data_IF_709133210171
#
_entry.id   IF_709133210171
#
_cell.length_a   1.000
_cell.length_b   1.000
_cell.length_c   1.000
_cell.angle_alpha   90.00
_cell.angle_beta   90.00
_cell.angle_gamma   90.00
#
_symmetry.space_group_name_H-M   'P 1'
#
loop_
_entity.id
_entity.type
_entity.pdbx_description
1 polymer ?
#
# COMPACT_ATOMS: atom_id res chain seq x y z
N UNK A 1 -18.29 -13.46 -8.07
CA UNK A 1 -18.97 -12.11 -9.64
C UNK A 1 -20.52 -12.21 -9.09
N UNK A 2 -20.34 -10.48 -9.67
CA UNK A 2 -21.22 -9.61 -9.21
C UNK A 2 -22.37 -10.02 -10.51
N UNK A 3 -23.45 -10.23 -10.19
CA UNK A 3 -24.65 -10.58 -10.73
C UNK A 3 -24.50 -10.11 -12.11
N UNK A 4 -24.79 -10.62 -13.30
CA UNK A 4 -25.34 -9.53 -14.79
C UNK A 4 -26.29 -8.78 -14.54
N UNK A 5 -27.42 -8.79 -13.70
CA UNK A 5 -28.34 -7.24 -13.34
C UNK A 5 -27.56 -6.17 -12.89
N UNK A 6 -26.58 -6.33 -12.08
CA UNK A 6 -25.80 -5.52 -10.89
C UNK A 6 -24.43 -4.89 -12.29
N UNK A 7 -23.75 -5.63 -12.95
CA UNK A 7 -23.40 -5.09 -14.36
C UNK A 7 -24.34 -4.57 -14.93
N UNK A 8 -25.47 -4.80 -15.40
CA UNK A 8 -26.35 -3.89 -16.31
C UNK A 8 -26.66 -2.38 -15.81
N UNK A 9 -27.13 -2.40 -14.65
CA UNK A 9 -27.31 -1.06 -13.69
C UNK A 9 -26.40 -0.42 -13.82
N UNK A 10 -25.15 -0.71 -13.68
CA UNK A 10 -24.07 0.25 -13.34
C UNK A 10 -23.61 0.40 -14.71
N UNK A 11 -23.17 -0.67 -15.80
CA UNK A 11 -23.67 -0.06 -17.52
C UNK A 11 -24.08 0.99 -17.69
N UNK A 12 -25.42 1.19 -17.39
CA UNK A 12 -26.59 1.38 -18.23
C UNK A 12 -26.62 3.28 -17.31
N UNK A 13 -25.74 3.04 -16.08
CA UNK A 13 -25.78 4.31 -14.74
C UNK A 13 -24.59 5.35 -15.71
N UNK A 14 -23.57 4.73 -15.87
CA UNK A 14 -22.51 4.98 -16.51
C UNK A 14 -22.78 5.84 -17.99
N UNK A 15 -23.43 5.12 -19.13
CA UNK A 15 -23.93 5.56 -20.30
C UNK A 15 -24.64 6.69 -20.25
N UNK A 16 -25.22 7.29 -18.90
CA UNK A 16 -25.68 8.37 -19.35
C UNK A 16 -24.90 9.58 -18.63
N UNK A 17 -23.92 9.14 -18.53
CA UNK A 17 -22.53 10.37 -17.69
C UNK A 17 -21.34 10.44 -18.22
N UNK A 18 -21.00 9.74 -19.59
CA UNK A 18 -20.01 9.42 -20.03
C UNK A 18 -19.41 11.03 -20.99
N UNK A 19 -20.36 11.65 -21.13
CA UNK A 19 -19.66 13.07 -21.40
C UNK A 19 -19.13 14.10 -20.54
N UNK A 20 -19.50 13.64 -19.00
CA UNK A 20 -19.27 14.37 -17.70
C UNK A 20 -18.32 13.42 -17.30
N UNK A 21 -18.07 12.19 -17.36
CA UNK A 21 -16.65 11.62 -17.27
C UNK A 21 -15.65 12.11 -17.95
N UNK A 22 -15.73 12.28 -19.28
CA UNK A 22 -14.77 12.60 -20.41
C UNK A 22 -14.34 13.89 -20.28
N UNK A 23 -15.20 14.97 -20.01
CA UNK A 23 -14.93 16.49 -19.46
C UNK A 23 -13.79 16.49 -18.42
N UNK A 24 -14.22 16.02 -17.51
CA UNK A 24 -13.47 16.03 -16.03
C UNK A 24 -11.94 15.16 -16.09
N UNK A 25 -12.00 14.19 -17.20
CA UNK A 25 -10.94 13.53 -17.32
C UNK A 25 -10.00 14.20 -18.27
N UNK A 26 -10.67 14.90 -19.06
CA UNK A 26 -10.15 15.75 -20.02
C UNK A 26 -8.98 17.19 -19.56
N UNK A 27 -9.91 17.12 -18.41
CA UNK A 27 -9.52 18.68 -17.66
C UNK A 27 -8.31 17.79 -16.67
N UNK A 28 -8.57 16.89 -15.89
CA UNK A 28 -7.02 16.46 -15.07
C UNK A 28 -5.88 15.93 -15.53
N UNK A 29 -6.24 15.43 -17.00
CA UNK A 29 -4.96 15.04 -18.24
C UNK A 29 -4.38 16.18 -18.40
N UNK A 30 -4.89 17.27 -19.13
CA UNK A 30 -4.35 18.68 -19.07
C UNK A 30 -3.27 19.21 -18.31
N UNK A 31 -4.09 19.23 -16.64
CA UNK A 31 -2.97 19.89 -15.93
C UNK A 31 -1.90 18.50 -15.48
N UNK A 32 -2.23 17.25 -15.58
CA UNK A 32 -1.17 16.22 -14.73
C UNK A 32 -0.79 15.65 -16.17
N UNK A 33 -0.63 15.49 -17.34
CA UNK A 33 -0.03 14.56 -18.41
C UNK A 33 0.96 13.89 -18.44
N UNK A 34 1.84 14.05 -17.30
CA UNK A 34 2.91 13.14 -17.27
C UNK A 34 2.95 12.29 -15.79
N UNK A 35 1.96 11.97 -15.32
CA UNK A 35 1.49 11.08 -14.55
C UNK A 35 0.64 10.32 -14.23
N UNK A 36 0.98 9.01 -15.72
CA UNK A 36 0.31 8.08 -16.07
C UNK A 36 -0.40 7.35 -14.72
N UNK A 37 -0.20 7.03 -13.32
CA UNK A 37 -0.55 5.95 -12.87
C UNK A 37 -1.59 7.16 -11.82
N UNK A 38 -1.44 8.43 -11.87
CA UNK A 38 -2.59 9.12 -10.87
C UNK A 38 -3.53 9.39 -12.32
N UNK A 39 -3.24 9.40 -13.48
CA UNK A 39 -4.09 9.67 -14.36
C UNK A 39 -5.47 8.17 -14.50
N UNK A 40 -4.68 7.09 -14.22
CA UNK A 40 -5.20 5.65 -14.20
C UNK A 40 -6.13 5.79 -12.81
N UNK A 41 -5.63 5.94 -11.52
CA UNK A 41 -6.55 5.88 -10.42
C UNK A 41 -7.45 6.96 -10.12
N UNK A 42 -7.19 8.21 -11.34
CA UNK A 42 -8.55 8.69 -10.99
C UNK A 42 -9.36 8.77 -11.72
N UNK A 43 -9.03 8.32 -13.02
CA UNK A 43 -10.23 7.31 -13.85
C UNK A 43 -11.10 6.14 -13.33
N UNK A 44 -10.61 5.60 -12.93
CA UNK A 44 -11.35 4.30 -12.28
C UNK A 44 -12.08 4.97 -10.72
N UNK A 45 -12.07 5.73 -10.12
CA UNK A 45 -12.57 6.24 -9.58
C UNK A 45 -13.98 7.32 -9.91
N UNK A 46 -13.80 8.30 -10.78
CA UNK A 46 -14.01 8.97 -11.58
C UNK A 46 -15.67 8.13 -12.35
N UNK A 47 -15.60 7.37 -12.56
CA UNK A 47 -16.65 6.13 -13.18
C UNK A 47 -17.46 6.07 -12.26
N UNK A 48 -17.27 5.79 -10.90
CA UNK A 48 -17.87 5.32 -10.03
C UNK A 48 -18.37 6.74 -9.57
N UNK A 49 -17.57 7.31 -9.20
CA UNK A 49 -17.86 8.54 -7.98
C UNK A 49 -18.97 10.15 -8.89
N UNK A 50 -18.67 9.66 -10.79
CA UNK A 50 -19.61 11.17 -10.95
C UNK A 50 -20.89 10.60 -11.30
N UNK A 51 -21.30 9.70 -11.50
CA UNK A 51 -22.91 9.24 -12.02
C UNK A 51 -22.97 9.37 -10.26
N UNK A 52 -22.80 9.06 -9.11
CA UNK A 52 -23.13 9.20 -7.64
C UNK A 52 -23.61 10.72 -7.19
N UNK A 53 -22.45 11.76 -7.75
CA UNK A 53 -22.52 13.20 -7.66
C UNK A 53 -23.54 13.58 -8.39
N UNK A 54 -23.62 12.89 -9.81
CA UNK A 54 -24.99 14.05 -10.68
C UNK A 54 -26.61 13.53 -9.93
N UNK A 55 -26.52 12.64 -9.75
CA UNK A 55 -27.65 11.96 -8.59
C UNK A 55 -28.15 12.84 -7.81
N UNK A 56 -26.96 13.00 -7.19
CA UNK A 56 -27.55 13.79 -5.69
C UNK A 56 -27.16 15.06 -5.79
N UNK A 57 -28.34 15.89 -5.50
CA UNK A 57 -27.96 17.97 -6.00
C UNK A 57 -27.44 18.78 -4.77
N UNK A 58 -27.41 17.91 -3.61
CA UNK A 58 -26.33 18.08 -2.56
C UNK A 58 -25.01 18.76 -3.15
N UNK A 59 -24.54 17.49 -3.99
CA UNK A 59 -23.12 18.11 -4.63
C UNK A 59 -23.18 18.96 -5.50
N UNK A 60 -24.01 19.12 -6.36
CA UNK A 60 -24.56 20.48 -7.06
C UNK A 60 -23.65 21.44 -6.91
N UNK A 61 -22.31 21.97 -8.57
CA UNK A 61 -21.60 23.04 -7.99
C UNK A 61 -20.34 23.15 -6.80
N UNK A 62 -20.88 21.94 -6.20
CA UNK A 62 -19.18 22.23 -5.27
C UNK A 62 -17.78 21.50 -5.83
N UNK A 63 -17.97 21.26 -7.13
CA UNK A 63 -16.63 20.58 -7.54
C UNK A 63 -15.85 19.54 -6.43
N UNK A 64 -16.57 18.99 -6.03
CA UNK A 64 -15.67 18.15 -5.19
C UNK A 64 -14.68 16.69 -5.67
N UNK A 65 -15.18 15.96 -6.70
CA UNK A 65 -13.78 15.36 -7.23
C UNK A 65 -12.79 16.10 -7.86
N UNK A 66 -13.15 17.28 -8.36
CA UNK A 66 -11.75 18.06 -9.03
C UNK A 66 -11.37 18.76 -7.53
N UNK A 67 -11.90 18.83 -6.46
CA UNK A 67 -10.83 19.57 -5.61
C UNK A 67 -10.26 18.31 -4.67
N UNK A 68 -10.43 16.96 -4.85
CA UNK A 68 -10.27 15.78 -4.48
C UNK A 68 -9.03 15.40 -5.04
N UNK A 69 -8.67 15.61 -6.34
CA UNK A 69 -7.69 15.22 -7.13
C UNK A 69 -6.57 16.35 -7.15
N UNK A 70 -6.70 16.96 -6.87
CA UNK A 70 -5.69 18.53 -6.13
C UNK A 70 -5.00 18.11 -4.87
N UNK A 71 -4.18 17.86 -4.65
CA UNK A 71 -3.29 17.83 -3.81
C UNK A 71 -3.48 19.39 -2.79
N UNK A 72 -3.80 19.12 -1.32
CA UNK A 72 -3.43 20.72 -0.65
C UNK A 72 -2.26 20.87 -0.77
N UNK A 73 -1.18 20.45 -0.65
CA UNK A 73 0.21 20.32 -0.84
C UNK A 73 0.95 18.97 -1.37
N UNK A 74 1.83 19.21 -2.24
CA UNK A 74 3.19 18.43 -2.81
C UNK A 74 4.22 19.18 -2.58
N UNK A 75 5.22 18.18 -1.91
CA UNK A 75 5.97 18.74 -1.03
C UNK A 75 7.35 18.24 -2.03
N UNK A 76 8.49 18.66 -2.46
CA UNK A 76 9.72 17.98 -2.99
C UNK A 76 11.09 18.03 -2.18
N UNK A 77 11.82 17.46 -1.99
CA UNK A 77 13.26 17.90 -1.07
C UNK A 77 14.32 17.19 -1.30
N UNK A 78 15.48 17.60 -1.45
CA UNK A 78 16.79 16.88 -2.01
C UNK A 78 17.30 15.78 -0.06
N UNK A 79 17.69 14.28 -0.06
CA UNK A 79 17.92 14.12 0.68
C UNK A 79 19.60 13.37 0.52
N UNK A 80 20.67 14.36 1.15
CA UNK A 80 21.92 14.31 0.87
C UNK A 80 22.04 12.85 2.15
N UNK A 81 22.53 11.98 2.07
CA UNK A 81 23.47 10.92 2.96
C UNK A 81 24.65 10.23 2.54
N UNK A 82 26.06 9.59 3.47
CA UNK A 82 26.81 9.16 3.22
C UNK A 82 26.32 7.58 3.00
N UNK A 83 27.20 7.26 2.35
CA UNK A 83 27.53 5.27 2.67
C UNK A 83 27.91 4.99 2.80
N UNK A 84 28.56 3.63 3.22
CA UNK A 84 29.39 2.94 4.05
C UNK A 84 31.26 3.22 3.43
N UNK A 85 30.72 3.62 2.13
CA UNK A 85 32.02 3.78 1.74
C UNK A 85 32.65 5.53 1.93
N UNK A 86 32.00 5.71 2.45
CA UNK A 86 32.23 7.37 2.87
C UNK A 86 31.63 8.72 1.37
N UNK A 87 30.79 8.31 0.27
CA UNK A 87 30.56 8.62 -0.35
C UNK A 87 29.46 9.63 -0.29
N UNK A 88 29.36 10.89 -0.63
CA UNK A 88 27.67 11.51 -0.70
C UNK A 88 26.57 10.97 -1.58
N UNK A 89 25.89 10.17 -1.34
CA UNK A 89 24.91 10.02 -2.09
C UNK A 89 23.71 10.93 -1.66
N UNK A 90 22.78 10.75 -3.19
CA UNK A 90 21.21 12.26 -3.49
C UNK A 90 20.22 11.33 -3.90
N UNK A 91 19.14 11.91 -2.64
CA UNK A 91 17.93 10.97 -3.02
C UNK A 91 17.26 12.01 -3.53
N UNK A 92 15.45 12.12 -4.41
CA UNK A 92 14.48 12.92 -3.78
C UNK A 92 13.94 12.07 -2.36
N UNK A 93 12.96 12.95 -1.56
CA UNK A 93 12.42 12.61 -1.02
C UNK A 93 10.95 13.70 -1.35
N UNK A 94 10.01 13.36 -0.88
CA UNK A 94 8.52 13.84 -1.11
C UNK A 94 7.59 13.89 -0.13
N UNK A 95 6.33 14.72 -0.22
CA UNK A 95 5.36 13.98 0.92
C UNK A 95 4.54 15.07 0.06
N UNK A 96 3.18 14.11 -0.46
CA UNK A 96 1.77 14.86 -0.78
C UNK A 96 0.96 14.73 0.34
N UNK A 97 0.42 15.83 0.81
CA UNK A 97 -0.56 16.31 1.53
C UNK A 97 -1.93 16.23 0.51
N UNK A 98 -2.98 15.48 0.82
CA UNK A 98 -3.79 15.43 -0.41
C UNK A 98 -5.23 15.61 0.19
N UNK A 99 -5.52 15.48 1.38
CA UNK A 99 -6.70 16.12 1.71
C UNK A 99 -6.83 15.90 3.45
N UNK A 100 -7.29 17.18 4.31
CA UNK A 100 -7.35 16.83 5.45
C UNK A 100 -8.93 17.48 5.76
N UNK A 101 -9.87 17.30 4.72
CA UNK A 101 -11.09 17.73 5.40
C UNK A 101 -11.65 16.79 6.50
N UNK A 102 -11.89 15.64 6.63
CA UNK A 102 -11.86 14.83 7.89
C UNK A 102 -10.84 14.49 8.88
N UNK A 103 -9.41 15.07 8.79
CA UNK A 103 -8.44 15.05 10.02
C UNK A 103 -7.21 15.07 9.21
N UNK A 104 -6.22 15.10 10.35
CA UNK A 104 -4.78 14.94 9.82
C UNK A 104 -4.30 13.94 8.58
N UNK A 105 -3.67 14.64 7.97
CA UNK A 105 -3.18 13.84 6.62
C UNK A 105 -2.65 12.71 7.14
N UNK A 106 -2.75 11.40 6.78
CA UNK A 106 -2.06 10.16 7.14
C UNK A 106 -2.21 8.75 5.76
N UNK A 107 -0.73 8.57 6.05
CA UNK A 107 -0.41 7.48 5.01
C UNK A 107 0.69 7.32 4.97
N UNK A 108 1.37 6.20 4.47
CA UNK A 108 2.81 5.43 4.25
C UNK A 108 3.62 6.04 3.42
N UNK A 109 5.10 6.34 4.44
CA UNK A 109 6.07 6.35 3.41
C UNK A 109 6.76 5.26 2.33
N UNK A 110 7.60 5.40 1.13
CA UNK A 110 7.76 4.62 0.78
C UNK A 110 8.81 4.82 0.33
N UNK A 111 10.21 3.91 0.28
CA UNK A 111 11.46 3.66 0.13
C UNK A 111 11.20 2.58 -1.33
N UNK A 112 11.32 3.26 -2.20
CA UNK A 112 12.02 2.06 -3.53
C UNK A 112 12.44 3.14 -4.78
N UNK A 113 13.50 2.28 -5.39
CA UNK A 113 14.17 3.28 -6.67
C UNK A 113 12.90 4.18 -7.81
N UNK A 114 11.36 2.99 -8.22
CA UNK A 114 10.55 3.46 -8.61
C UNK A 114 9.68 4.22 -8.14
N UNK A 115 9.94 5.24 -7.11
CA UNK A 115 9.07 6.44 -6.10
C UNK A 115 9.49 7.39 -7.19
N UNK A 116 7.83 8.09 -7.69
CA UNK A 116 8.06 9.63 -8.44
C UNK A 116 7.19 10.27 -7.94
N UNK A 117 6.35 11.58 -8.20
CA UNK A 117 5.58 12.37 -7.62
C UNK A 117 3.94 11.61 -8.65
N UNK A 118 4.30 11.41 -9.33
CA UNK A 118 2.61 10.78 -10.07
C UNK A 118 2.39 9.59 -8.67
N UNK A 119 3.32 8.91 -8.54
CA UNK A 119 2.60 7.40 -7.70
C UNK A 119 2.74 7.64 -6.63
N UNK A 120 2.91 8.71 -5.95
CA UNK A 120 2.35 9.54 -4.30
C UNK A 120 1.58 10.62 -4.81
N UNK A 121 1.05 10.65 -5.90
CA UNK A 121 -0.04 11.54 -5.89
C UNK A 121 -1.40 10.20 -6.26
N UNK A 122 -0.79 9.23 -6.72
CA UNK A 122 -2.01 8.33 -6.50
C UNK A 122 -2.29 7.50 -5.66
N UNK A 123 -1.08 7.13 -5.06
CA UNK A 123 -1.10 6.47 -3.67
C UNK A 123 -1.66 7.65 -2.38
N UNK A 124 -1.61 8.58 -2.21
CA UNK A 124 -2.33 9.53 -1.64
C UNK A 124 -3.63 9.67 -1.78
N UNK A 125 -3.95 9.73 -3.07
CA UNK A 125 -5.57 9.80 -3.38
C UNK A 125 -6.40 9.19 -3.44
N UNK A 126 -5.79 7.51 -3.10
CA UNK A 126 -6.25 6.73 -3.19
C UNK A 126 -6.60 6.29 -1.49
N UNK A 127 -5.52 6.87 -0.70
CA UNK A 127 -5.46 6.98 0.63
C UNK A 127 -6.65 7.76 1.59
N UNK A 128 -7.33 8.97 0.81
CA UNK A 128 -8.21 9.62 1.24
C UNK A 128 -9.35 8.93 1.02
N UNK A 129 -9.88 7.95 0.09
CA UNK A 129 -10.91 7.31 -0.23
C UNK A 129 -10.89 5.90 1.19
N UNK A 130 -9.77 5.34 1.01
CA UNK A 130 -9.24 4.37 2.53
C UNK A 130 -9.65 4.82 3.35
N UNK A 131 -9.03 5.85 3.97
CA UNK A 131 -9.15 6.46 5.06
C UNK A 131 -10.65 6.92 5.52
N UNK A 132 -11.38 7.42 4.63
CA UNK A 132 -12.51 7.71 4.70
C UNK A 132 -13.56 6.48 5.12
N UNK A 133 -13.26 5.48 4.93
CA UNK A 133 -14.01 4.57 4.95
C UNK A 133 -13.44 3.71 6.75
N UNK A 134 -12.81 4.19 6.97
CA UNK A 134 -12.66 3.50 8.55
C UNK A 134 -13.45 3.97 9.66
N UNK A 135 -14.14 5.13 9.07
CA UNK A 135 -14.76 6.50 10.60
C UNK A 135 -14.33 7.49 11.12
N UNK A 136 -12.67 7.05 11.19
CA UNK A 136 -11.87 7.49 11.81
C UNK A 136 -11.79 8.54 11.26
N UNK A 137 -11.58 10.18 11.85
CA UNK A 137 -10.64 11.60 11.68
C UNK A 137 -9.77 11.33 11.05
N UNK A 138 -9.37 10.71 9.60
CA UNK A 138 -7.84 10.85 9.32
C UNK A 138 -8.12 11.37 7.65
N UNK A 139 -7.94 12.22 7.49
CA UNK A 139 -7.57 12.93 5.77
C UNK A 139 -6.55 12.03 5.32
N UNK A 140 -6.05 12.33 3.76
CA UNK A 140 -5.36 11.02 3.36
C UNK A 140 -3.70 12.21 2.58
N UNK A 141 -3.09 11.68 2.95
CA UNK A 141 -1.37 11.87 2.03
C UNK A 141 -0.28 10.16 1.94
N UNK A 142 0.55 11.09 1.81
CA UNK A 142 2.17 9.68 0.93
C UNK A 142 2.60 10.52 0.87
N UNK A 143 3.87 9.77 0.91
CA UNK A 143 5.04 10.27 0.99
C UNK A 143 6.33 8.97 0.52
N UNK A 144 7.47 9.46 0.22
CA UNK A 144 8.86 8.81 0.05
C UNK A 144 9.93 9.19 -0.54
N UNK A 145 10.73 7.78 -0.82
CA UNK A 145 11.56 8.79 -1.61
C UNK A 145 12.21 7.70 -2.81
N UNK A 146 12.99 8.20 -3.52
CA UNK A 146 13.67 6.92 -4.73
C UNK A 146 14.88 5.92 -4.14
N UNK A 147 15.14 6.06 -3.07
CA UNK A 147 15.97 5.01 -2.20
C UNK A 147 15.75 3.77 -2.25
N UNK A 148 16.59 3.35 -2.51
CA UNK A 148 16.60 1.67 -2.83
C UNK A 148 16.99 1.08 -1.46
N UNK A 149 16.56 0.42 -0.41
CA UNK A 149 16.99 0.05 1.17
C UNK A 149 17.47 -1.30 0.97
N UNK A 150 17.27 -2.09 -0.26
CA UNK A 150 17.67 -3.65 -0.28
C UNK A 150 19.41 -3.41 -1.09
N UNK A 151 20.23 -4.20 0.21
CA UNK A 151 21.46 -4.58 0.54
C UNK A 151 22.04 -3.46 0.81
N UNK A 152 21.26 -2.56 1.27
CA UNK A 152 22.01 -1.55 2.51
C UNK A 152 22.14 -2.11 3.93
N UNK A 153 23.20 -1.42 4.63
CA UNK A 153 23.38 -1.73 6.27
C UNK A 153 22.24 -0.79 6.39
N UNK A 154 22.69 -1.18 7.83
CA UNK A 154 21.57 -0.89 9.19
C UNK A 154 22.14 0.84 9.43
N UNK A 155 23.51 0.92 9.28
CA UNK A 155 24.01 2.41 9.57
C UNK A 155 23.40 3.37 8.24
N UNK A 156 23.55 2.83 7.02
CA UNK A 156 23.31 3.45 5.88
C UNK A 156 21.82 3.60 6.15
N UNK A 157 20.85 3.15 6.29
CA UNK A 157 19.59 3.26 5.88
C UNK A 157 19.35 3.95 7.47
N UNK A 158 19.52 4.30 8.11
CA UNK A 158 20.03 4.81 9.92
C UNK A 158 20.14 6.18 9.12
N UNK A 159 21.42 6.51 8.47
CA UNK A 159 21.75 7.98 7.86
C UNK A 159 20.86 8.56 6.92
N UNK A 160 19.98 7.99 6.07
CA UNK A 160 19.56 7.79 5.14
C UNK A 160 18.01 8.56 5.92
N UNK A 161 17.82 8.03 6.81
CA UNK A 161 16.73 8.02 7.43
C UNK A 161 16.40 9.11 8.21
N UNK A 162 17.90 9.61 8.82
CA UNK A 162 18.16 10.74 9.72
C UNK A 162 17.80 11.71 8.85
N UNK A 163 18.47 11.65 7.11
CA UNK A 163 18.40 13.10 6.36
C UNK A 163 17.59 13.30 5.71
N UNK A 164 16.56 12.33 5.65
CA UNK A 164 14.83 12.16 5.03
C UNK A 164 14.25 12.91 5.91
N UNK A 165 14.34 12.60 7.59
CA UNK A 165 13.05 13.16 8.51
C UNK A 165 13.93 14.75 8.94
N UNK A 166 15.34 15.11 8.38
CA UNK A 166 16.08 16.34 8.68
C UNK A 166 15.07 17.20 7.72
N UNK A 167 14.15 16.90 6.98
CA UNK A 167 13.92 17.80 5.97
C UNK A 167 12.34 17.81 5.89
N UNK A 168 11.61 16.42 6.35
CA UNK A 168 10.31 16.20 6.54
C UNK A 168 9.53 16.76 7.61
N UNK A 169 10.03 17.01 8.95
CA UNK A 169 9.56 17.17 10.32
C UNK A 169 9.11 18.63 10.57
N UNK A 170 9.95 19.62 9.51
CA UNK A 170 8.70 20.45 9.66
C UNK A 170 7.16 20.54 8.92
N UNK A 171 6.82 19.61 8.24
CA UNK A 171 6.03 19.51 7.54
C UNK A 171 5.00 18.81 8.44
N UNK A 172 5.17 17.87 9.39
CA UNK A 172 4.51 16.76 10.09
C UNK A 172 4.39 16.88 11.16
N UNK A 173 3.25 15.85 12.19
CA UNK A 173 2.96 16.14 12.97
C UNK A 173 2.33 15.73 13.65
N UNK A 174 1.56 15.43 14.92
CA UNK A 174 0.84 14.86 15.55
C UNK A 174 -1.17 15.27 15.21
N UNK A 175 -1.03 15.89 14.55
CA UNK A 175 -2.20 16.46 14.57
C UNK A 175 -2.53 17.69 13.11
N UNK A 176 -1.38 17.28 12.22
CA UNK A 176 -1.13 18.00 10.96
C UNK A 176 -1.08 16.66 10.26
N UNK A 177 0.04 15.79 10.54
CA UNK A 177 0.38 14.62 9.37
C UNK A 177 1.13 13.87 9.84
N UNK A 178 0.88 12.69 9.79
CA UNK A 178 1.08 11.48 10.64
C UNK A 178 1.60 10.05 9.42
N UNK A 179 2.47 10.02 9.08
CA UNK A 179 3.02 9.01 8.10
C UNK A 179 2.93 7.73 8.89
N UNK A 180 3.13 6.69 7.97
CA UNK A 180 3.28 5.19 8.51
C UNK A 180 4.71 4.66 7.66
N UNK A 181 4.77 3.29 7.93
CA UNK A 181 5.12 2.37 7.16
C UNK A 181 4.59 2.11 5.69
N UNK A 182 5.18 1.61 4.87
CA UNK A 182 4.85 1.36 3.18
C UNK A 182 5.71 0.15 2.59
N UNK A 183 5.69 0.50 1.43
CA UNK A 183 7.05 -0.30 0.68
C UNK A 183 8.66 0.23 1.10
N UNK A 184 9.14 -0.72 1.81
CA UNK A 184 11.02 -0.10 2.25
C UNK A 184 10.78 0.30 3.45
N UNK A 185 9.52 0.90 4.17
CA UNK A 185 9.71 1.29 5.40
C UNK A 185 8.33 0.70 6.48
N UNK A 186 9.66 -0.60 7.15
CA UNK A 186 9.33 -1.56 8.07
C UNK A 186 9.52 -0.73 9.66
N UNK A 187 9.07 -1.52 10.68
CA UNK A 187 9.55 -1.03 11.90
C UNK A 187 10.89 -0.43 12.16
N UNK A 188 11.96 -1.13 11.72
CA UNK A 188 13.43 -0.89 11.90
C UNK A 188 13.65 1.07 11.33
N UNK A 189 12.72 1.45 10.25
CA UNK A 189 12.96 2.70 9.35
C UNK A 189 11.74 3.48 10.20
N UNK A 190 11.24 2.88 11.19
CA UNK A 190 9.96 4.22 11.30
C UNK A 190 11.07 4.34 13.17
N UNK A 191 11.38 3.55 13.19
CA UNK A 191 12.87 3.65 14.68
C UNK A 191 13.51 4.51 14.48
N UNK A 192 14.05 4.83 13.74
CA UNK A 192 15.04 5.48 13.02
C UNK A 192 14.46 7.21 12.01
N UNK A 193 13.35 7.02 11.71
CA UNK A 193 12.58 8.28 11.87
C UNK A 193 11.89 9.24 12.70
N UNK A 194 11.37 8.16 13.45
CA UNK A 194 10.96 8.70 14.95
C UNK A 194 11.89 9.18 15.92
N UNK A 195 13.30 8.57 16.09
CA UNK A 195 14.25 8.89 16.76
C UNK A 195 14.81 10.60 16.41
N UNK A 196 14.49 10.73 15.01
CA UNK A 196 15.46 12.18 14.54
C UNK A 196 14.43 12.70 14.59
N UNK A 197 13.14 12.54 14.44
CA UNK A 197 11.91 13.67 14.53
C UNK A 197 11.81 13.96 16.23
N UNK A 198 11.75 13.02 17.42
CA UNK A 198 12.15 13.47 18.13
C UNK A 198 13.25 14.32 18.67
N UNK A 199 14.07 13.91 18.08
CA UNK A 199 15.26 14.52 18.37
C UNK A 199 15.56 16.41 18.15
N UNK A 200 14.76 16.31 16.53
CA UNK A 200 14.86 17.57 15.98
C UNK A 200 13.44 18.77 16.74
N UNK A 201 12.06 18.13 16.97
CA UNK A 201 11.15 18.52 17.90
C UNK A 201 11.16 18.72 19.03
N UNK A 202 12.23 18.24 20.07
CA UNK A 202 12.45 18.01 21.92
C UNK A 202 11.34 17.34 22.07
N UNK A 203 10.67 16.60 21.67
CA UNK A 203 8.87 16.47 21.73
C UNK A 203 8.51 14.91 21.22
N UNK A 204 7.71 13.82 22.21
CA UNK A 204 7.41 12.15 22.27
C UNK A 204 5.87 12.76 21.86
N UNK A 205 5.52 12.68 20.80
CA UNK A 205 4.40 12.47 20.40
C UNK A 205 3.35 11.49 19.46
N UNK A 206 2.47 11.47 18.66
CA UNK A 206 1.69 10.64 18.06
C UNK A 206 2.16 10.92 16.59
N UNK A 207 3.19 11.30 16.15
CA UNK A 207 3.47 11.53 14.93
C UNK A 207 4.21 10.33 14.59
N UNK A 208 3.85 9.61 13.37
CA UNK A 208 4.73 8.08 12.70
C UNK A 208 4.04 7.46 13.57
N UNK A 209 2.82 5.84 12.28
CA UNK A 209 2.62 5.20 12.90
C UNK A 209 3.14 3.88 12.78
N UNK A 210 3.23 2.69 13.31
CA UNK A 210 4.01 1.53 13.06
C UNK A 210 5.42 1.47 14.10
N UNK A 211 5.18 2.17 15.11
CA UNK A 211 5.98 2.16 16.47
C UNK A 211 6.31 0.71 16.93
N UNK A 212 7.31 0.74 17.72
CA UNK A 212 7.07 -0.55 18.80
C UNK A 212 6.57 -0.20 19.80
N UNK A 213 5.72 -1.23 20.45
CA UNK A 213 5.29 -1.25 21.74
C UNK A 213 6.23 -0.26 22.89
N UNK A 214 7.07 -0.20 23.23
CA UNK A 214 7.76 0.09 24.30
C UNK A 214 8.18 1.68 24.00
N UNK A 215 7.91 2.09 22.68
CA UNK A 215 7.71 3.72 22.38
C UNK A 215 6.67 4.10 21.58
N UNK A 216 5.35 3.94 22.02
CA UNK A 216 4.43 4.52 21.89
C UNK A 216 3.84 3.95 20.43
N UNK A 217 3.87 2.49 20.32
CA UNK A 217 3.26 2.11 19.16
C UNK A 217 2.15 1.06 19.83
N UNK A 218 1.14 0.09 19.11
CA UNK A 218 0.02 -0.29 19.45
C UNK A 218 0.02 -1.77 19.16
N UNK A 219 -0.47 -2.44 19.53
CA UNK A 219 -0.86 -3.89 19.38
C UNK A 219 -1.27 -4.29 18.12
N UNK A 220 -1.58 -5.68 17.40
CA UNK A 220 -2.05 -6.11 16.33
C UNK A 220 -1.81 -5.09 14.72
N UNK A 221 -1.05 -4.57 15.30
CA UNK A 221 -0.71 -2.97 13.67
C UNK A 221 -0.03 -4.35 12.37
N UNK A 222 1.01 -5.42 12.88
CA UNK A 222 1.17 -6.34 11.70
C UNK A 222 0.41 -6.95 11.20
N UNK A 223 -0.31 -7.61 11.63
CA UNK A 223 -1.45 -8.40 11.17
C UNK A 223 -2.47 -7.57 10.29
N UNK A 224 -2.76 -6.34 11.22
CA UNK A 224 -3.76 -5.63 10.00
C UNK A 224 -4.19 -5.91 8.59
N UNK A 225 -3.22 -5.34 7.83
CA UNK A 225 -3.79 -5.38 6.47
C UNK A 225 -3.79 -6.66 6.03
N UNK A 226 -3.66 -7.54 6.37
CA UNK A 226 -3.15 -8.93 5.19
C UNK A 226 -4.58 -9.73 6.44
N UNK A 227 -4.74 -9.67 7.43
CA UNK A 227 -6.09 -10.21 7.71
C UNK A 227 -7.29 -9.48 7.51
N UNK A 228 -7.15 -8.24 7.12
CA UNK A 228 -8.53 -7.41 6.20
C UNK A 228 -9.02 -7.55 5.55
N UNK A 229 -7.73 -7.47 4.59
CA UNK A 229 -7.77 -8.26 3.42
C UNK A 229 -8.58 -10.01 2.78
N UNK A 230 -8.24 -10.45 4.02
CA UNK A 230 -9.14 -11.93 4.09
C UNK A 230 -10.42 -11.37 4.89
N UNK A 231 -10.54 -10.71 5.65
CA UNK A 231 -12.23 -10.51 6.72
C UNK A 231 -12.89 -10.18 5.20
N UNK A 232 -12.42 -9.37 4.42
CA UNK A 232 -13.20 -8.60 3.24
C UNK A 232 -13.60 -9.70 2.08
N UNK A 233 -12.61 -10.55 2.28
CA UNK A 233 -12.85 -11.51 0.58
C UNK A 233 -14.08 -12.47 1.28
N UNK A 234 -13.39 -12.62 2.85
CA UNK A 234 -14.70 -14.07 3.41
C UNK A 234 -16.02 -13.24 3.43
N UNK A 235 -16.15 -11.52 3.68
CA UNK A 235 -17.54 -11.28 3.41
C UNK A 235 -18.13 -11.17 2.07
N UNK A 236 -17.38 -11.47 0.95
CA UNK A 236 -17.60 -11.31 -0.59
C UNK A 236 -18.14 -12.72 -0.95
N UNK A 237 -17.67 -13.63 -0.32
CA UNK A 237 -17.79 -15.19 -0.66
C UNK A 237 -18.96 -15.65 -0.12
N UNK A 238 -19.22 -15.18 1.60
CA UNK A 238 -20.63 -15.10 2.15
C UNK A 238 -21.77 -14.09 1.22
N UNK A 239 -21.38 -13.60 0.54
CA UNK A 239 -22.63 -13.18 -0.08
C UNK A 239 -23.19 -14.47 -1.81
N UNK A 240 -22.44 -14.87 -1.70
CA UNK A 240 -22.72 -16.21 -2.45
C UNK A 240 -22.92 -17.96 -1.71
N UNK A 241 -23.07 -17.38 -1.10
CA UNK A 241 -23.33 -18.40 1.13
C UNK A 241 -22.07 -19.55 0.40
N UNK A 242 -21.00 -18.98 0.48
CA UNK A 242 -19.37 -19.56 0.10
C UNK A 242 -18.43 -19.25 1.22
N UNK A 243 -17.08 -20.30 1.10
CA UNK A 243 -16.39 -19.66 2.10
C UNK A 243 -14.19 -19.97 1.90
N UNK A 244 -13.84 -19.38 2.44
CA UNK A 244 -12.28 -19.84 2.62
C UNK A 244 -12.42 -21.78 2.59
N UNK A 245 -13.24 -22.09 3.56
CA UNK A 245 -13.28 -23.46 3.44
C UNK A 245 -13.10 -24.60 2.39
N UNK A 246 -11.85 -25.45 2.36
CA UNK A 246 -11.54 -26.44 1.58
C UNK A 246 -11.27 -25.83 0.26
N UNK A 247 -10.90 -24.20 0.43
CA UNK A 247 -10.49 -23.59 -1.35
C UNK A 247 -9.27 -23.51 -1.28
N UNK A 248 -8.35 -23.28 -2.68
CA UNK A 248 -7.14 -23.38 -3.30
C UNK A 248 -7.08 -21.72 -3.32
N UNK A 249 -6.18 -21.35 -2.27
CA UNK A 249 -5.49 -19.56 -2.23
C UNK A 249 -4.20 -19.30 -2.69
N UNK A 250 -4.46 -18.71 -4.44
CA UNK A 250 -3.00 -18.13 -4.64
C UNK A 250 -2.95 -16.68 -4.16
N UNK A 251 -1.86 -16.45 -3.69
CA UNK A 251 -1.32 -15.25 -2.64
C UNK A 251 -0.47 -14.34 -3.93
N UNK A 252 -0.32 -13.27 -4.14
CA UNK A 252 1.14 -12.69 -4.40
C UNK A 252 1.80 -11.86 -3.30
N UNK A 253 3.50 -11.64 -3.28
CA UNK A 253 4.19 -11.19 -2.38
C UNK A 253 4.51 -12.33 -1.28
N UNK A 254 5.74 -12.10 -0.46
CA UNK A 254 6.12 -12.69 0.60
C UNK A 254 5.97 -11.67 1.69
N UNK A 255 5.77 -10.12 1.91
CA UNK A 255 6.01 -9.35 2.75
C UNK A 255 4.92 -9.57 4.20
N UNK A 256 4.37 -8.84 4.63
CA UNK A 256 3.58 -8.29 5.69
C UNK A 256 2.47 -8.75 5.37
N UNK A 257 2.12 -8.18 4.34
CA UNK A 257 0.23 -8.46 4.13
C UNK A 257 0.16 -9.80 3.56
N UNK A 258 0.94 -10.22 2.38
CA UNK A 258 1.07 -11.45 1.97
C UNK A 258 1.01 -12.71 3.41
N UNK A 259 2.01 -13.08 4.51
CA UNK A 259 2.58 -13.65 5.39
C UNK A 259 1.12 -13.75 6.15
N UNK A 260 0.34 -12.34 6.49
CA UNK A 260 -0.56 -12.70 7.45
C UNK A 260 -2.25 -12.65 7.06
N UNK A 261 -2.18 -12.38 5.75
CA UNK A 261 -3.20 -13.11 4.58
C UNK A 261 -3.30 -14.66 4.40
N UNK A 262 -1.77 -15.17 4.05
CA UNK A 262 -1.32 -16.74 4.19
C UNK A 262 -2.08 -17.30 5.99
N UNK A 263 -1.85 -16.88 6.99
CA UNK A 263 -2.19 -17.00 8.07
C UNK A 263 -3.25 -17.28 8.38
N UNK A 264 -4.18 -15.87 8.06
CA UNK A 264 -5.76 -15.71 7.98
C UNK A 264 -6.48 -16.83 7.19
N UNK A 265 -6.12 -16.84 6.11
CA UNK A 265 -6.46 -17.90 4.86
C UNK A 265 -6.20 -19.36 5.46
N UNK A 266 -5.30 -19.55 6.05
CA UNK A 266 -5.20 -20.85 6.83
C UNK A 266 -6.12 -21.18 7.89
N UNK A 267 -6.16 -19.93 9.03
CA UNK A 267 -7.08 -20.06 9.91
C UNK A 267 -8.70 -20.80 9.96
N UNK A 268 -9.37 -20.14 8.50
CA UNK A 268 -10.09 -20.09 7.93
C UNK A 268 -10.59 -21.09 7.31
N UNK A 269 -9.39 -21.84 7.27
CA UNK A 269 -9.52 -23.10 6.38
C UNK A 269 -9.12 -23.45 4.80
N UNK A 270 -8.84 -22.59 4.45
CA UNK A 270 -8.12 -21.88 2.61
C UNK A 270 -6.62 -22.91 3.09
N UNK A 271 -6.39 -23.12 1.55
CA UNK A 271 -5.07 -24.04 1.22
C UNK A 271 -4.43 -22.89 0.42
N UNK A 272 -3.29 -22.82 1.12
CA UNK A 272 -2.39 -20.90 0.60
C UNK A 272 -1.66 -22.48 -0.45
N UNK A 273 -1.27 -21.67 -1.79
CA UNK A 273 -0.28 -22.80 -2.87
C UNK A 273 0.72 -21.78 -3.01
N UNK A 274 0.77 -20.45 -3.05
CA UNK A 274 1.88 -19.93 -3.90
C UNK A 274 2.28 -18.46 -2.93
N UNK A 275 3.35 -18.34 -2.54
CA UNK A 275 3.62 -16.53 -2.12
C UNK A 275 4.93 -16.63 -3.38
N UNK A 276 4.97 -14.93 -3.44
CA UNK A 276 6.01 -14.68 -4.42
C UNK A 276 7.04 -13.36 -3.65
N UNK A 277 8.04 -12.97 -4.60
CA UNK A 277 8.75 -11.75 -4.22
C UNK A 277 8.51 -11.54 -5.80
N UNK A 278 9.35 -10.30 -5.89
CA UNK A 278 10.58 -9.34 -7.39
C UNK A 278 11.56 -10.84 -8.20
N UNK A 279 11.67 -11.86 -7.23
CA UNK A 279 12.44 -13.01 -8.25
C UNK A 279 11.62 -13.72 -8.78
N UNK A 280 10.05 -13.69 -8.45
CA UNK A 280 9.25 -14.79 -8.81
C UNK A 280 8.02 -15.48 -8.20
N UNK A 281 7.77 -16.81 -7.99
CA UNK A 281 6.63 -17.25 -7.20
C UNK A 281 7.27 -18.57 -6.59
N UNK A 282 6.97 -19.06 -5.46
CA UNK A 282 6.65 -20.76 -5.08
C UNK A 282 5.61 -21.29 -5.17
N UNK A 283 5.40 -22.68 -5.96
CA UNK A 283 3.76 -23.48 -6.11
C UNK A 283 4.34 -24.31 -4.92
N UNK A 284 3.64 -24.75 -3.82
CA UNK A 284 3.72 -25.61 -2.76
C UNK A 284 1.93 -26.20 -3.20
N UNK A 285 1.95 -27.36 -4.12
CA UNK A 285 0.51 -28.50 -4.05
C UNK A 285 0.35 -29.08 -3.30
N UNK A 286 1.08 -29.11 -1.92
CA UNK A 286 0.78 -29.87 -0.44
C UNK A 286 -0.08 -28.83 0.05
N UNK A 287 0.00 -27.18 -0.09
CA UNK A 287 -0.05 -26.57 0.92
C UNK A 287 0.82 -25.74 1.59
N UNK A 288 0.89 -24.43 2.12
CA UNK A 288 1.89 -23.53 2.74
C UNK A 288 1.01 -23.79 4.19
N UNK A 289 1.09 -24.28 5.00
CA UNK A 289 0.76 -24.41 6.21
C UNK A 289 1.58 -23.61 6.87
N UNK A 290 0.67 -23.93 8.86
CA UNK A 290 1.30 -22.57 9.41
C UNK A 290 2.83 -23.05 10.18
N UNK A 291 3.54 -24.33 10.18
CA UNK A 291 4.75 -24.78 9.72
C UNK A 291 5.75 -23.85 8.69
N UNK A 292 5.19 -24.17 7.44
CA UNK A 292 5.95 -23.75 6.23
C UNK A 292 5.37 -22.08 6.07
N UNK A 293 5.01 -21.50 6.60
CA UNK A 293 4.71 -19.87 6.86
C UNK A 293 5.67 -19.24 7.61
N UNK A 294 6.03 -20.46 9.15
CA UNK A 294 6.63 -19.67 9.96
C UNK A 294 8.07 -20.00 9.42
N UNK A 295 8.51 -20.42 8.60
CA UNK A 295 9.58 -20.70 7.90
C UNK A 295 9.90 -19.69 6.94
N UNK A 296 8.86 -19.10 6.22
CA UNK A 296 8.56 -18.12 5.37
C UNK A 296 9.36 -17.03 5.70
N UNK A 297 8.00 -17.02 6.93
CA UNK A 297 8.46 -15.53 7.89
C UNK A 297 10.03 -15.45 8.49
N UNK A 298 10.71 -16.29 8.66
CA UNK A 298 11.99 -16.27 9.24
C UNK A 298 12.56 -16.19 7.85
N UNK A 299 12.19 -16.50 6.91
CA UNK A 299 13.44 -16.05 5.09
C UNK A 299 12.96 -15.14 5.13
N UNK A 300 11.70 -14.56 5.00
CA UNK A 300 12.00 -12.65 4.88
C UNK A 300 12.06 -11.82 5.68
N UNK A 301 11.77 -12.25 7.22
CA UNK A 301 12.39 -11.02 8.23
C UNK A 301 13.29 -11.37 8.96
N UNK A 302 14.12 -12.39 8.97
CA UNK A 302 15.17 -12.75 10.13
C UNK A 302 16.46 -12.84 8.80
N UNK A 303 16.25 -13.61 7.72
CA UNK A 303 17.04 -13.64 6.72
C UNK A 303 17.29 -12.34 5.65
N UNK A 304 16.40 -11.74 5.58
CA UNK A 304 15.98 -10.80 4.42
C UNK A 304 16.26 -11.74 2.99
N UNK A 305 16.25 -13.15 2.63
CA UNK A 305 16.58 -13.61 1.56
C UNK A 305 15.69 -13.96 0.71
N UNK A 306 15.52 -14.33 -0.64
CA UNK A 306 14.77 -14.56 -1.88
C UNK A 306 13.68 -15.45 -1.50
N UNK A 307 12.32 -15.28 -2.03
CA UNK A 307 11.45 -16.42 -1.80
C UNK A 307 11.73 -17.76 -2.14
N UNK A 308 12.71 -17.93 -3.38
CA UNK A 308 13.44 -19.07 -4.49
C UNK A 308 13.81 -20.25 -3.33
N UNK A 309 14.55 -19.80 -1.67
CA UNK A 309 15.20 -19.91 -0.64
C UNK A 309 14.49 -21.78 -0.21
N UNK A 310 12.87 -21.15 -0.61
CA UNK A 310 12.07 -22.33 0.21
C UNK A 310 11.84 -23.62 -0.45
N UNK A 311 12.27 -23.73 -1.22
CA UNK A 311 12.53 -24.82 -2.35
C UNK A 311 13.65 -25.84 -1.43
N UNK A 312 15.00 -25.11 -1.15
CA UNK A 312 16.03 -25.99 -0.38
C UNK A 312 15.43 -26.33 0.61
N UNK A 313 14.34 -26.33 1.77
CA UNK A 313 13.69 -26.83 2.85
C UNK A 313 12.78 -27.58 2.48
N UNK A 314 11.65 -27.18 1.03
CA UNK A 314 10.68 -27.97 0.75
C UNK A 314 11.22 -28.42 -0.21
N UNK A 315 11.62 -29.24 -1.16
CA UNK A 315 11.93 -29.77 -2.36
C UNK A 315 10.57 -30.20 -3.19
N UNK A 316 9.61 -29.99 -2.63
CA UNK A 316 8.32 -30.96 -3.02
C UNK A 316 7.67 -29.83 -4.23
N UNK A 317 7.92 -28.27 -3.64
CA UNK A 317 7.62 -26.97 -3.95
C UNK A 317 8.09 -26.81 -4.94
N UNK A 318 7.76 -25.60 -5.81
CA UNK A 318 8.88 -25.46 -7.13
C UNK A 318 8.94 -24.02 -7.43
N UNK A 319 9.85 -23.60 -7.25
CA UNK A 319 10.10 -22.01 -7.39
C UNK A 319 10.08 -21.95 -9.40
N UNK A 320 9.24 -20.95 -9.52
CA UNK A 320 9.17 -20.17 -11.19
C UNK A 320 9.33 -18.76 -11.24
N UNK A 321 10.63 -18.63 -11.88
CA UNK A 321 11.45 -17.16 -11.80
C UNK A 321 10.93 -16.22 -13.03
N UNK A 322 10.99 -15.08 -12.61
CA UNK A 322 10.15 -13.49 -13.05
C UNK A 322 8.94 -14.02 -13.83
N UNK A 323 7.80 -14.24 -12.44
CA UNK A 323 6.54 -14.64 -13.22
C UNK A 323 5.53 -14.10 -11.82
N UNK A 324 4.79 -14.02 -12.29
CA UNK A 324 3.56 -13.70 -11.21
C UNK A 324 2.61 -14.93 -11.17
N UNK A 325 2.15 -15.37 -10.22
CA UNK A 325 1.38 -16.74 -9.34
C UNK A 325 0.19 -16.68 -10.73
N UNK A 326 -0.54 -15.63 -11.23
CA UNK A 326 -1.64 -15.76 -11.49
C UNK A 326 -1.94 -16.66 -12.65
N UNK A 327 -1.20 -17.31 -12.95
CA UNK A 327 -1.20 -18.82 -14.20
C UNK A 327 -1.32 -19.91 -13.04
N UNK A 328 -1.73 -19.83 -11.55
CA UNK A 328 -2.05 -21.02 -10.81
C UNK A 328 -3.62 -21.34 -10.37
N UNK A 329 -4.35 -22.26 -11.21
CA UNK A 329 -5.40 -22.80 -10.76
C UNK A 329 -5.86 -22.40 -9.68
N UNK A 330 -6.61 -21.95 -8.93
CA UNK A 330 -7.59 -21.49 -7.79
C UNK A 330 -8.41 -20.87 -7.64
N UNK A 331 -9.27 -21.40 -6.45
CA UNK A 331 -10.65 -20.77 -6.36
C UNK A 331 -10.63 -19.12 -5.59
N UNK A 332 -9.31 -18.84 -5.59
CA UNK A 332 -9.56 -17.46 -4.52
C UNK A 332 -7.98 -16.88 -4.84
N UNK A 333 -8.18 -15.60 -5.63
CA UNK A 333 -6.96 -14.71 -5.86
C UNK A 333 -6.78 -13.64 -5.08
N UNK A 334 -5.45 -13.89 -4.03
CA UNK A 334 -5.33 -12.73 -2.85
C UNK A 334 -4.10 -11.70 -3.69
N UNK A 335 -4.28 -10.81 -4.18
CA UNK A 335 -3.17 -9.69 -4.70
C UNK A 335 -2.51 -9.34 -3.28
N UNK A 336 -1.40 -9.46 -2.91
CA UNK A 336 -0.86 -9.35 -1.90
C UNK A 336 0.82 -8.24 -1.96
N UNK A 337 1.07 -7.45 -3.24
CA UNK A 337 2.64 -7.66 -3.42
C UNK A 337 2.10 -5.91 -3.72
N UNK A 338 2.39 -5.64 -5.14
CA UNK A 338 1.97 -4.42 -5.67
C UNK A 338 0.57 -3.63 -6.41
N UNK A 339 0.77 -2.64 -6.85
CA UNK A 339 -0.05 -2.01 -7.39
C UNK A 339 -0.09 -2.88 -9.25
N UNK A 340 -0.93 -3.17 -10.11
CA UNK A 340 -0.96 -3.03 -11.40
C UNK A 340 -0.47 -4.31 -11.34
N UNK A 341 -0.36 -5.53 -10.84
CA UNK A 341 0.02 -7.21 -10.76
C UNK A 341 -0.56 -8.01 -11.20
N UNK A 342 -2.17 -7.32 -11.46
CA UNK A 342 -3.27 -8.42 -12.18
C UNK A 342 -3.63 -7.35 -13.65
#
# INVERSE_FOLDING_TARGET
MCSSKTREVVRNSLLGHKDKIKGFLDLVKERNGHEAEFIQAVEEVAETVIPYIVKHDIYHGKNILLRMVEPERAITFRVNWVDDKGEIQVNRGYRVQMNSAIGPYKGGLRFHPTVTMSILKFLAFEQVFKNSLTTLPMGGGKGGSDFDPKGKSDNEIMRFCHAFMSELFRHIGSNTDIPAGDIGVGGREIGFLFGMYKKLRNEFTGVLTGKGMTWGGSLIRPEATGYGTVYFADKMLQTTNDSFKGKTVVISGSGNVAQYAAEKTIQLGGKVVTLSDSSGYIVDHEGIDAEKLAHVMTLKNVKRARISEYIKTYPNATFVANKTPWEVKCDIALPCATQNEL
#
